data_IF_244345595872
#
_entry.id   IF_244345595872
#
_cell.length_a   1.000
_cell.length_b   1.000
_cell.length_c   1.000
_cell.angle_alpha   90.00
_cell.angle_beta   90.00
_cell.angle_gamma   90.00
#
_symmetry.space_group_name_H-M   'P 1'
#
loop_
_entity.id
_entity.type
_entity.pdbx_description
1 polymer ?
#
# COMPACT_ATOMS: atom_id res chain seq x y z
N UNK A 1 -12.77 -8.44 -10.99
CA UNK A 1 -13.76 -8.98 -10.09
C UNK A 1 -13.68 -7.47 -9.05
N UNK A 2 -14.43 -6.74 -8.61
CA UNK A 2 -13.86 -5.96 -7.70
C UNK A 2 -14.09 -6.52 -6.05
N UNK A 3 -12.90 -6.30 -5.43
CA UNK A 3 -12.72 -6.88 -4.32
C UNK A 3 -13.80 -5.79 -3.21
N UNK A 4 -14.86 -6.66 -2.40
CA UNK A 4 -15.56 -6.08 -1.80
C UNK A 4 -15.18 -6.69 -0.05
N UNK A 5 -14.35 -5.59 0.25
CA UNK A 5 -13.90 -5.48 1.66
C UNK A 5 -15.25 -4.87 2.39
N UNK A 6 -15.07 -5.55 4.08
CA UNK A 6 -16.44 -4.77 4.52
C UNK A 6 -15.54 -3.54 5.40
N UNK A 7 -16.74 -2.60 5.69
CA UNK A 7 -15.84 -1.50 5.95
C UNK A 7 -15.12 -1.51 7.56
N UNK A 8 -15.57 -2.32 8.45
CA UNK A 8 -15.31 -2.02 9.44
C UNK A 8 -13.12 -3.11 9.19
N UNK A 9 -13.19 -3.51 8.11
CA UNK A 9 -11.58 -4.92 7.59
C UNK A 9 -11.09 -3.54 7.14
N UNK A 10 -11.70 -2.84 6.71
CA UNK A 10 -10.92 -1.34 5.80
C UNK A 10 -10.39 -0.47 6.62
N UNK A 11 -10.79 -0.26 7.99
CA UNK A 11 -10.75 0.83 8.98
C UNK A 11 -9.41 0.19 10.07
N UNK A 12 -8.76 -1.43 9.88
CA UNK A 12 -8.25 -1.66 10.63
C UNK A 12 -7.19 -2.20 9.85
N UNK A 13 -7.13 -2.34 7.94
CA UNK A 13 -6.19 -2.93 6.93
C UNK A 13 -5.47 -1.17 7.20
N UNK A 14 -4.70 -1.06 7.55
CA UNK A 14 -3.44 -0.04 7.14
C UNK A 14 -2.59 -0.29 6.31
N UNK A 15 -1.76 0.56 5.84
CA UNK A 15 -0.33 0.09 5.00
C UNK A 15 0.37 -0.16 5.61
N UNK A 16 1.14 -1.17 5.22
CA UNK A 16 2.56 -1.80 5.62
C UNK A 16 3.37 -0.96 5.58
N UNK A 17 3.28 0.41 5.16
CA UNK A 17 4.32 1.19 4.70
C UNK A 17 4.31 2.18 6.33
N UNK A 18 5.54 2.89 7.32
CA UNK A 18 5.53 3.29 8.25
C UNK A 18 4.28 4.91 8.41
N UNK A 19 3.92 5.31 7.62
CA UNK A 19 2.53 6.17 7.17
C UNK A 19 1.62 5.39 8.00
N UNK A 20 0.82 3.73 7.95
CA UNK A 20 0.17 3.21 8.46
C UNK A 20 -1.42 3.52 8.11
N UNK A 21 -1.95 4.37 6.59
CA UNK A 21 -2.62 4.75 6.01
C UNK A 21 -3.67 4.26 5.80
N UNK A 22 -4.93 4.86 5.57
CA UNK A 22 -6.06 3.94 5.10
C UNK A 22 -5.67 3.44 3.38
N UNK A 23 -6.00 1.85 3.38
CA UNK A 23 -6.18 1.88 1.51
C UNK A 23 -7.37 1.67 0.97
N UNK A 24 -7.61 2.05 -0.44
CA UNK A 24 -9.06 2.27 -1.13
C UNK A 24 -8.83 1.49 -2.72
N UNK A 25 -9.48 0.40 -2.18
CA UNK A 25 -9.75 -0.49 -3.41
C UNK A 25 -9.13 0.36 -4.83
N UNK A 26 -9.21 -0.61 -5.99
CA UNK A 26 -8.18 -0.13 -7.14
C UNK A 26 -7.05 0.90 -7.43
N UNK A 27 -6.87 0.85 -8.67
CA UNK A 27 -5.53 1.93 -8.91
C UNK A 27 -5.95 3.17 -8.92
N UNK A 28 -4.83 4.13 -8.93
CA UNK A 28 -4.97 5.78 -9.91
C UNK A 28 -6.06 5.91 -11.29
N UNK A 29 -5.17 4.82 -11.50
CA UNK A 29 -6.14 5.19 -13.27
C UNK A 29 -6.97 3.75 -13.72
N UNK A 30 -7.43 3.25 -12.45
CA UNK A 30 -8.71 1.99 -12.88
C UNK A 30 -9.16 1.80 -11.15
N UNK A 31 -10.24 2.22 -11.15
CA UNK A 31 -11.09 1.83 -9.89
C UNK A 31 -11.43 0.67 -9.51
N UNK A 32 -11.60 -0.47 -10.50
CA UNK A 32 -12.40 -1.87 -10.74
C UNK A 32 -11.23 -2.78 -10.74
N UNK A 33 -10.11 -2.00 -10.81
CA UNK A 33 -8.48 -3.15 -10.55
C UNK A 33 -8.80 -4.28 -9.14
N UNK A 34 -8.01 -5.27 -9.27
CA UNK A 34 -7.86 -6.39 -8.11
C UNK A 34 -6.68 -5.52 -7.64
N UNK A 35 -6.62 -4.39 -7.02
CA UNK A 35 -5.44 -3.66 -6.31
C UNK A 35 -6.37 -2.85 -5.16
N UNK A 36 -5.11 -2.70 -4.36
CA UNK A 36 -5.57 -1.66 -2.91
C UNK A 36 -4.28 -0.22 -3.05
N UNK A 37 -4.57 1.23 -3.34
CA UNK A 37 -3.91 2.00 -3.37
C UNK A 37 -3.73 2.84 -1.85
N UNK A 38 -2.87 2.94 -1.64
CA UNK A 38 -2.48 4.13 -0.17
C UNK A 38 -2.82 5.63 -0.25
N UNK A 39 -3.48 6.18 0.47
CA UNK A 39 -3.95 7.30 0.81
C UNK A 39 -2.98 8.39 0.83
N UNK A 40 -2.07 8.02 1.69
CA UNK A 40 -0.63 8.48 2.00
C UNK A 40 0.88 8.68 1.21
N UNK A 41 1.42 7.50 1.03
CA UNK A 41 2.38 6.69 0.56
C UNK A 41 2.30 6.83 -1.08
N UNK A 42 1.00 6.61 -1.61
CA UNK A 42 -0.04 6.50 -3.07
C UNK A 42 0.51 5.00 -3.64
N UNK A 43 1.05 4.33 -2.87
CA UNK A 43 1.79 2.90 -3.20
C UNK A 43 0.18 2.10 -3.69
N UNK A 44 0.80 1.45 -5.06
CA UNK A 44 -0.28 -0.03 -5.30
C UNK A 44 0.06 -1.35 -4.90
N UNK A 45 -0.52 -1.61 -4.07
CA UNK A 45 -0.65 -3.34 -3.60
C UNK A 45 -1.53 -4.56 -4.23
N UNK A 46 -1.03 -5.45 -5.37
CA UNK A 46 -2.00 -6.24 -5.84
C UNK A 46 -2.68 -6.74 -5.08
N UNK A 47 -3.55 -7.78 -5.34
CA UNK A 47 -5.03 -8.22 -4.91
C UNK A 47 -4.61 -9.64 -5.85
N UNK A 48 -4.04 -11.13 -5.40
CA UNK A 48 -4.18 -11.86 -6.38
C UNK A 48 -4.69 -13.17 -5.34
N UNK A 49 -5.64 -13.89 -6.24
CA UNK A 49 -6.93 -14.77 -5.61
C UNK A 49 -7.47 -14.08 -4.52
N UNK A 50 -8.04 -13.32 -4.80
CA UNK A 50 -9.10 -12.23 -3.77
C UNK A 50 -7.90 -12.02 -2.21
N UNK A 51 -6.61 -12.12 -2.30
CA UNK A 51 -6.13 -12.41 -1.16
C UNK A 51 -5.19 -10.88 -1.30
N UNK A 52 -5.18 -9.60 -0.61
CA UNK A 52 -4.62 -8.43 -0.88
C UNK A 52 -3.28 -9.05 -0.53
N UNK A 53 -1.86 -8.52 -1.40
CA UNK A 53 -0.71 -8.43 -1.01
C UNK A 53 0.11 -7.39 -0.93
N UNK A 54 0.00 -7.34 0.46
CA UNK A 54 0.07 -6.08 1.30
C UNK A 54 1.83 -5.97 2.07
N UNK A 55 3.01 -6.06 0.51
CA UNK A 55 4.39 -6.58 0.49
C UNK A 55 4.93 -5.01 0.01
N UNK A 56 5.71 -4.64 0.82
CA UNK A 56 6.88 -3.53 0.10
C UNK A 56 7.35 -3.08 -1.26
N UNK A 57 7.84 -5.06 -0.87
CA UNK A 57 8.52 -5.39 -2.43
C UNK A 57 7.22 -5.58 -3.26
N UNK A 58 6.70 -5.91 -3.62
CA UNK A 58 5.56 -6.16 -4.27
C UNK A 58 4.75 -4.79 -4.71
N UNK A 59 4.87 -3.75 -3.65
CA UNK A 59 4.03 -2.61 -4.26
C UNK A 59 4.61 -1.74 -5.58
N UNK A 60 3.46 -1.74 -6.19
CA UNK A 60 4.17 -0.26 -7.36
C UNK A 60 4.27 1.09 -6.68
N UNK A 61 5.52 1.55 -6.70
CA UNK A 61 5.25 2.99 -5.91
C UNK A 61 4.38 3.79 -7.00
N UNK A 62 4.24 5.07 -6.60
CA UNK A 62 3.30 5.73 -6.93
C UNK A 62 4.13 6.19 -8.34
N UNK A 63 3.77 7.07 -9.24
CA UNK A 63 3.85 7.23 -10.61
C UNK A 63 5.05 8.97 -10.08
N UNK A 64 5.11 9.03 -9.70
CA UNK A 64 5.40 10.44 -9.52
C UNK A 64 6.89 9.80 -8.05
N UNK A 65 7.75 9.77 -9.08
CA UNK A 65 9.24 9.54 -7.88
C UNK A 65 8.98 9.41 -6.67
N UNK A 66 9.61 8.08 -6.24
CA UNK A 66 9.67 7.57 -4.82
C UNK A 66 10.54 8.45 -3.91
N UNK A 67 10.10 8.98 -2.72
CA UNK A 67 10.80 9.57 -1.72
C UNK A 67 10.50 8.16 -0.60
N UNK A 68 11.36 6.86 -0.86
CA UNK A 68 11.33 5.91 0.53
C UNK A 68 12.92 6.54 1.00
N UNK A 69 12.36 7.19 2.02
CA UNK A 69 13.71 7.81 3.16
C UNK A 69 13.59 6.55 3.79
N UNK A 70 14.12 5.70 3.43
CA UNK A 70 14.38 4.71 4.07
C UNK A 70 15.84 5.35 4.87
N UNK A 71 15.56 5.77 5.98
CA UNK A 71 16.43 5.63 7.46
C UNK A 71 17.23 4.49 7.92
N UNK A 72 18.53 4.88 6.95
CA UNK A 72 19.08 3.63 6.73
C UNK A 72 20.65 4.06 8.06
N UNK A 73 20.02 3.77 9.41
CA UNK A 73 21.64 3.48 9.70
C UNK A 73 22.73 3.91 10.07
N UNK A 74 22.96 4.75 11.10
CA UNK A 74 24.93 4.02 11.47
C UNK A 74 24.82 4.81 13.21
N UNK A 75 24.11 3.31 13.58
CA UNK A 75 24.50 3.15 15.54
C UNK A 75 26.18 3.65 15.48
N UNK A 76 26.56 4.79 16.07
CA UNK A 76 27.67 4.94 16.59
C UNK A 76 27.87 4.48 17.57
N UNK A 77 28.63 3.05 17.95
CA UNK A 77 29.29 2.83 19.36
C UNK A 77 30.30 3.84 19.65
N UNK A 78 30.03 4.07 20.84
CA UNK A 78 30.87 4.73 21.83
C UNK A 78 31.42 4.27 22.85
#
# INVERSE_FOLDING_TARGET
>A
MAVTLDAQLLEILACPAPDHAPLTPGTPGDPDADALTCTSCGRVYPVRDGIPVLLLDEATPPDDGGRDTDDQTSSDGA
#
